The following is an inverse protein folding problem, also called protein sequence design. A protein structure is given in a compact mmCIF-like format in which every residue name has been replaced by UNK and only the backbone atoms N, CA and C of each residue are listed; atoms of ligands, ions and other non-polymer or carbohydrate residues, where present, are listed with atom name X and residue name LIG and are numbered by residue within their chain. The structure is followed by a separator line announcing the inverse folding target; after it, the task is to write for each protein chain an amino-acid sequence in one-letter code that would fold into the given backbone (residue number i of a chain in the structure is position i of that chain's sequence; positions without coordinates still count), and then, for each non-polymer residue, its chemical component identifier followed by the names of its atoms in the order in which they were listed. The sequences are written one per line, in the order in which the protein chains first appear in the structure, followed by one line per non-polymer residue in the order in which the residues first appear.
data_IF_802827295907
#
_entry.id   IF_802827295907
#
_cell.length_a   1.000
_cell.length_b   1.000
_cell.length_c   1.000
_cell.angle_alpha   90.00
_cell.angle_beta   90.00
_cell.angle_gamma   90.00
#
_symmetry.space_group_name_H-M   'P 1'
#
loop_
_entity.id
_entity.type
_entity.pdbx_description
1 polymer ?
#
# COMPACT_ATOMS: atom_id res chain seq x y z
N UNK A 1 -10.52 -6.52 8.82
CA UNK A 1 -9.28 -6.34 7.90
C UNK A 1 -10.08 -6.21 6.45
N UNK A 2 -9.08 -5.65 6.33
CA UNK A 2 -9.11 -5.04 4.60
C UNK A 2 -9.20 -6.14 3.50
N UNK A 3 -10.00 -7.22 2.74
CA UNK A 3 -10.08 -7.84 2.27
C UNK A 3 -9.76 -7.41 0.29
N UNK A 4 -9.00 -8.27 -0.52
CA UNK A 4 -8.61 -8.04 -1.89
C UNK A 4 -10.16 -8.32 -2.54
N UNK A 5 -10.35 -9.71 -1.61
CA UNK A 5 -12.14 -10.08 -2.45
C UNK A 5 -12.89 -9.30 -2.90
N UNK A 6 -13.34 -8.24 -1.63
CA UNK A 6 -14.03 -7.04 -1.70
C UNK A 6 -13.74 -6.14 -3.06
N UNK A 7 -12.59 -6.23 -3.14
CA UNK A 7 -12.30 -5.32 -4.47
C UNK A 7 -12.37 -6.10 -5.95
N UNK A 8 -11.92 -7.23 -5.94
CA UNK A 8 -11.96 -7.98 -6.77
C UNK A 8 -13.73 -8.24 -7.68
N UNK A 9 -14.87 -8.23 -6.51
CA UNK A 9 -16.27 -8.19 -6.40
C UNK A 9 -16.86 -6.81 -7.32
N UNK A 10 -15.86 -5.98 -6.99
CA UNK A 10 -16.31 -4.37 -7.29
C UNK A 10 -15.57 -3.88 -8.63
N UNK A 11 -14.28 -4.68 -8.85
CA UNK A 11 -13.62 -4.12 -10.49
C UNK A 11 -13.66 -5.24 -10.93
N UNK A 12 -13.72 -6.55 -10.51
CA UNK A 12 -13.46 -7.80 -11.51
C UNK A 12 -14.74 -8.84 -11.94
N UNK A 13 -15.82 -8.88 -12.65
CA UNK A 13 -16.36 -9.84 -12.45
C UNK A 13 -15.88 -11.19 -12.97
N UNK A 14 -14.61 -11.28 -12.91
CA UNK A 14 -14.55 -12.53 -13.47
C UNK A 14 -13.99 -14.13 -12.19
N UNK A 15 -13.75 -14.58 -11.89
CA UNK A 15 -13.97 -15.73 -11.25
C UNK A 15 -13.61 -16.02 -9.38
N UNK A 16 -12.88 -14.62 -9.00
CA UNK A 16 -13.36 -14.30 -8.05
C UNK A 16 -12.02 -15.32 -7.13
N UNK A 17 -11.07 -15.83 -7.97
CA UNK A 17 -9.65 -16.52 -7.39
C UNK A 17 -9.14 -15.41 -6.67
N UNK A 18 -8.12 -15.75 -5.66
CA UNK A 18 -7.25 -14.18 -4.65
C UNK A 18 -6.00 -14.45 -5.55
N UNK A 19 -5.52 -15.61 -6.26
CA UNK A 19 -4.37 -15.25 -7.21
C UNK A 19 -5.17 -14.49 -8.84
N UNK A 20 -6.24 -14.40 -9.01
CA UNK A 20 -6.25 -13.28 -10.05
C UNK A 20 -6.05 -11.65 -10.47
N UNK A 21 -5.12 -11.74 -11.49
CA UNK A 21 -4.85 -10.22 -11.36
C UNK A 21 -5.77 -9.59 -12.26
N UNK A 22 -6.78 -8.63 -12.20
CA UNK A 22 -7.35 -7.81 -13.62
C UNK A 22 -6.70 -7.02 -14.67
N UNK A 23 -6.70 -6.94 -15.57
CA UNK A 23 -5.90 -6.42 -16.73
C UNK A 23 -7.08 -4.68 -15.92
N UNK A 24 -5.81 -4.01 -16.18
CA UNK A 24 -6.26 -2.70 -15.32
C UNK A 24 -5.30 -1.38 -16.12
N UNK A 25 -5.72 -1.15 -17.77
CA UNK A 25 -5.10 -0.27 -18.67
C UNK A 25 -4.49 1.22 -18.04
N UNK A 26 -5.22 1.34 -16.69
CA UNK A 26 -5.17 3.10 -16.17
C UNK A 26 -3.45 2.59 -14.74
N UNK A 27 -3.61 1.31 -14.74
CA UNK A 27 -2.01 1.24 -13.76
C UNK A 27 -1.03 0.81 -14.60
N UNK A 28 -0.14 1.69 -14.17
CA UNK A 28 1.51 2.52 -15.07
C UNK A 28 2.39 0.65 -14.82
N UNK A 29 3.32 0.31 -15.51
CA UNK A 29 4.12 0.06 -15.32
C UNK A 29 5.46 1.02 -14.26
N UNK A 30 6.29 -0.34 -13.63
CA UNK A 30 6.99 0.02 -12.79
C UNK A 30 8.46 0.86 -13.78
N UNK A 31 9.07 1.71 -12.97
CA UNK A 31 10.06 2.19 -13.54
C UNK A 31 11.17 1.05 -14.11
N UNK A 32 11.47 0.38 -13.11
CA UNK A 32 12.21 -0.54 -12.73
C UNK A 32 11.37 -2.29 -12.59
N UNK A 33 12.37 -3.20 -13.08
CA UNK A 33 11.80 -4.77 -12.74
C UNK A 33 10.68 -5.45 -13.96
N UNK A 34 11.01 -6.88 -13.64
CA UNK A 34 9.70 -7.43 -14.49
C UNK A 34 8.80 -7.79 -13.89
N UNK A 35 7.77 -7.30 -13.11
CA UNK A 35 7.35 -7.57 -11.64
C UNK A 35 5.96 -8.72 -12.18
N UNK A 36 5.43 -9.76 -11.51
CA UNK A 36 4.47 -10.83 -11.72
C UNK A 36 3.09 -10.01 -12.28
N UNK A 37 2.41 -10.19 -13.11
CA UNK A 37 1.23 -9.50 -13.89
C UNK A 37 1.62 -8.95 -15.13
N UNK A 38 2.86 -8.46 -15.37
CA UNK A 38 3.25 -7.47 -16.37
C UNK A 38 3.05 -8.45 -17.78
N UNK A 39 1.77 -8.11 -18.09
CA UNK A 39 1.89 -8.25 -19.78
C UNK A 39 2.61 -7.99 -21.24
N UNK A 40 3.41 -8.83 -21.23
CA UNK A 40 4.10 -7.91 -22.92
C UNK A 40 3.21 -7.94 -24.00
N UNK A 41 2.51 -8.92 -23.95
CA UNK A 41 1.48 -9.09 -25.48
C UNK A 41 0.12 -7.89 -25.57
N UNK A 42 0.51 -7.85 -24.28
CA UNK A 42 -1.24 -6.51 -23.96
C UNK A 42 -0.41 -5.42 -23.92
N UNK A 43 0.72 -5.10 -23.01
CA UNK A 43 1.59 -3.76 -22.68
C UNK A 43 0.66 -3.69 -21.43
N UNK A 44 -0.07 -4.03 -20.61
CA UNK A 44 -0.68 -3.68 -19.37
C UNK A 44 -0.78 -4.38 -18.08
N UNK A 45 -0.65 -4.18 -17.10
CA UNK A 45 -0.56 -4.70 -15.82
C UNK A 45 -2.47 -5.45 -15.61
N UNK A 46 -1.80 -6.61 -15.05
CA UNK A 46 -3.04 -7.54 -14.56
C UNK A 46 -3.04 -7.54 -13.78
N UNK A 47 -2.67 -6.16 -12.59
CA UNK A 47 -3.04 -5.82 -11.00
C UNK A 47 -3.86 -5.33 -10.46
N UNK A 48 -5.18 -5.03 -11.44
CA UNK A 48 -6.59 -4.50 -10.66
C UNK A 48 -6.60 -4.40 -8.84
N UNK A 49 -6.16 -5.67 -8.29
CA UNK A 49 -6.32 -5.99 -7.17
C UNK A 49 -5.18 -5.01 -6.28
N UNK A 50 -4.02 -5.10 -6.61
CA UNK A 50 -2.93 -4.43 -5.74
C UNK A 50 -3.64 -3.01 -6.12
N UNK A 51 -3.57 -2.38 -7.21
CA UNK A 51 -4.64 -1.22 -7.21
C UNK A 51 -5.18 -0.37 -6.40
N UNK A 52 -6.13 -1.16 -6.07
CA UNK A 52 -7.28 -1.23 -4.95
C UNK A 52 -7.03 -1.41 -3.65
N UNK A 53 -6.13 -1.99 -3.31
CA UNK A 53 -5.58 -2.66 -2.01
C UNK A 53 -4.40 -1.01 -1.58
N UNK A 54 -3.62 -0.53 -2.92
CA UNK A 54 -3.28 0.24 -2.43
C UNK A 54 -4.26 2.17 -2.39
N UNK A 55 -5.10 2.22 -2.97
CA UNK A 55 -6.14 3.17 -2.80
C UNK A 55 -6.92 3.07 -1.59
N UNK A 56 -6.87 1.68 -0.82
CA UNK A 56 -8.09 1.71 0.26
C UNK A 56 -6.86 1.60 1.41
N UNK A 57 -5.79 1.01 0.95
CA UNK A 57 -4.87 1.33 2.47
C UNK A 57 -4.67 2.62 2.56
N UNK A 58 -4.36 3.33 1.49
CA UNK A 58 -4.35 5.05 1.13
C UNK A 58 -5.08 5.83 2.33
N UNK A 59 -6.13 5.44 1.94
CA UNK A 59 -7.49 5.89 2.59
C UNK A 59 -7.79 5.73 3.96
N UNK A 60 -7.24 4.33 4.48
CA UNK A 60 -7.70 3.78 5.82
C UNK A 60 -6.26 4.75 6.41
N UNK A 61 -5.05 5.04 6.02
CA UNK A 61 -3.84 5.66 6.62
C UNK A 61 -4.08 7.19 6.86
N UNK A 62 -4.71 7.74 6.19
CA UNK A 62 -5.29 8.99 6.12
C UNK A 62 -6.33 9.49 7.19
N UNK A 63 -7.01 8.07 6.87
CA UNK A 63 -8.21 8.52 8.32
C UNK A 63 -7.46 8.10 9.17
N UNK A 64 -6.31 7.57 9.50
CA UNK A 64 -6.18 7.75 11.20
C UNK A 64 -6.06 5.96 11.45
N UNK A 65 -6.75 4.98 10.61
CA UNK A 65 -7.44 3.82 10.69
C UNK A 65 -5.93 3.22 10.45
N UNK A 66 -4.94 3.29 11.16
CA UNK A 66 -3.39 2.50 10.60
C UNK A 66 -3.44 0.81 10.58
N UNK A 67 -4.39 0.04 11.50
CA UNK A 67 -4.53 -1.31 11.49
C UNK A 67 -5.34 -1.86 9.83
N UNK A 68 -6.52 -1.36 10.14
CA UNK A 68 -7.09 -1.24 8.33
C UNK A 68 -6.04 -1.04 7.41
N UNK A 69 -5.62 -0.35 7.44
CA UNK A 69 -4.30 0.44 6.41
C UNK A 69 -3.81 -1.12 6.33
N UNK A 70 -2.42 -1.16 7.29
CA UNK A 70 -1.80 -2.62 7.75
C UNK A 70 -2.52 -4.13 6.64
N UNK A 71 -4.21 -3.99 7.15
CA UNK A 71 -4.18 -5.27 6.42
C UNK A 71 -4.61 -5.42 5.05
N UNK A 72 -4.72 -4.06 4.65
CA UNK A 72 -5.01 -3.72 3.00
C UNK A 72 -3.62 -4.54 2.03
N UNK A 73 -2.62 -4.11 2.71
CA UNK A 73 -1.63 -4.43 2.13
C UNK A 73 -0.96 -5.62 2.55
N UNK A 74 -1.42 -5.63 3.53
CA UNK A 74 -1.20 -7.16 4.16
C UNK A 74 -1.65 -8.27 3.32
N UNK A 75 -3.17 -8.61 2.87
CA UNK A 75 -3.83 -9.12 2.23
C UNK A 75 -3.62 -9.67 0.74
N UNK A 76 -2.88 -8.67 0.54
CA UNK A 76 -2.49 -8.47 -1.36
C UNK A 76 -1.38 -8.73 -1.05
N UNK A 77 -0.32 -8.61 -0.11
CA UNK A 77 0.19 -9.18 -0.25
C UNK A 77 0.71 -10.64 -0.77
N UNK A 78 0.36 -11.49 0.38
CA UNK A 78 0.40 -12.77 0.13
C UNK A 78 0.32 -13.17 -1.38
N UNK A 79 -0.60 -12.65 -2.75
CA UNK A 79 -0.93 -12.73 -3.99
C UNK A 79 0.94 -12.61 -4.86
N UNK A 80 1.44 -12.37 -4.14
CA UNK A 80 2.61 -11.93 -5.01
C UNK A 80 4.10 -13.02 -4.26
N UNK A 81 4.91 -13.33 -5.44
CA UNK A 81 6.16 -14.20 -5.16
C UNK A 81 7.15 -13.16 -4.35
N UNK A 82 7.96 -13.97 -3.26
CA UNK A 82 9.10 -13.16 -2.96
C UNK A 82 10.12 -12.44 -3.94
N UNK A 83 10.81 -11.29 -3.30
CA UNK A 83 11.55 -11.09 -4.48
C UNK A 83 11.22 -10.20 -5.52
N UNK A 84 9.87 -9.97 -6.00
CA UNK A 84 9.48 -8.87 -6.74
C UNK A 84 8.99 -7.49 -6.23
N UNK A 85 9.06 -6.77 -7.36
CA UNK A 85 8.80 -5.73 -6.76
C UNK A 85 7.70 -4.93 -6.01
N UNK A 86 6.21 -6.23 -6.59
CA UNK A 86 5.76 -5.80 -5.46
C UNK A 86 5.07 -6.67 -4.30
N UNK A 87 6.07 -7.33 -4.22
CA UNK A 87 5.85 -8.03 -2.74
C UNK A 87 6.80 -6.90 -1.44
N UNK A 88 7.83 -6.57 -2.23
CA UNK A 88 8.54 -5.32 -1.54
C UNK A 88 7.57 -3.92 -1.22
N UNK A 89 6.93 -3.46 -2.18
CA UNK A 89 6.01 -2.29 -1.95
C UNK A 89 5.25 -2.93 -0.90
N UNK A 90 4.56 -3.78 -0.76
CA UNK A 90 3.44 -4.16 -0.32
C UNK A 90 4.01 -4.36 1.16
N UNK A 91 5.15 -4.97 1.34
CA UNK A 91 5.78 -5.27 2.58
C UNK A 91 6.34 -3.76 3.39
N UNK A 92 6.79 -3.12 2.62
CA UNK A 92 6.72 -1.81 3.00
C UNK A 92 6.08 -1.15 3.79
N UNK A 93 4.83 -0.99 2.56
CA UNK A 93 3.42 -0.32 3.00
C UNK A 93 2.76 -1.01 4.50
N UNK A 94 3.40 -2.31 4.60
CA UNK A 94 2.86 -2.76 5.67
C UNK A 94 3.41 -2.74 7.16
N UNK A 95 4.79 -2.37 7.07
CA UNK A 95 5.45 -1.52 7.92
C UNK A 95 5.59 -0.12 7.97
N UNK A 96 4.98 0.93 7.03
CA UNK A 96 4.67 2.06 7.45
C UNK A 96 3.32 2.44 8.01
N UNK A 97 2.33 1.47 7.54
CA UNK A 97 0.83 1.60 8.55
C UNK A 97 1.30 1.11 9.89
N UNK A 98 2.16 0.15 10.26
CA UNK A 98 2.31 -0.55 11.47
C UNK A 98 3.57 0.28 12.30
N UNK A 99 4.42 0.76 12.29
CA UNK A 99 5.06 2.64 12.31
C UNK A 99 3.94 3.17 12.88
N UNK A 100 3.35 4.11 11.72
CA UNK A 100 2.52 5.56 12.05
C UNK A 100 1.30 4.71 13.09
N UNK A 101 0.64 3.43 13.45
CA UNK A 101 0.09 2.89 14.47
C UNK A 101 0.60 2.30 15.83
N UNK A 102 1.93 2.68 15.58
CA UNK A 102 2.83 2.51 17.15
C UNK A 102 2.90 3.94 17.51
N UNK A 103 3.26 4.97 17.16
CA UNK A 103 3.42 6.42 17.13
C UNK A 103 2.16 7.04 17.96
N UNK A 104 0.95 6.78 17.17
CA UNK A 104 -0.08 7.63 17.25
C UNK A 104 -0.85 6.71 18.10
N UNK A 105 -0.89 5.53 18.41
CA UNK A 105 -2.08 4.96 19.30
C UNK A 105 -1.37 4.46 20.39
N UNK A 106 0.07 4.40 20.23
CA UNK A 106 0.75 3.37 21.79
C UNK A 106 1.38 4.22 22.38
N UNK A 107 2.50 5.16 21.30
CA UNK A 107 2.65 6.44 21.67
C UNK A 107 4.77 5.88 22.22
N UNK A 108 4.76 4.44 21.02
CA UNK A 108 5.88 3.98 20.84
C UNK A 108 6.59 4.70 19.93
N UNK A 109 7.32 5.23 20.12
CA UNK A 109 8.75 5.75 18.87
C UNK A 109 9.56 4.81 18.67
N UNK A 110 10.34 4.50 19.66
CA UNK A 110 11.02 2.86 19.54
C UNK A 110 10.75 2.08 18.39
N UNK A 111 9.22 1.54 18.61
CA UNK A 111 8.53 0.46 17.49
C UNK A 111 8.48 1.22 16.18
N UNK A 112 8.30 2.36 16.19
CA UNK A 112 8.16 3.06 15.19
C UNK A 112 9.27 3.14 14.19
N UNK A 113 10.24 3.47 15.04
CA UNK A 113 11.96 3.63 14.40
C UNK A 113 11.86 2.51 14.10
N UNK A 114 12.35 1.29 14.67
CA UNK A 114 12.42 -0.21 13.95
C UNK A 114 11.26 -0.44 12.92
N UNK A 115 10.33 -0.35 12.51
CA UNK A 115 9.54 -0.75 11.65
C UNK A 115 9.59 0.45 10.42
N UNK A 116 10.15 1.35 10.94
CA UNK A 116 9.94 2.54 9.80
C UNK A 116 11.55 2.26 8.98
N UNK A 117 12.68 2.21 9.92
CA UNK A 117 13.87 1.26 9.14
C UNK A 117 13.51 0.39 7.88
N UNK A 118 12.85 -1.05 8.54
CA UNK A 118 12.24 -2.35 8.09
C UNK A 118 11.78 -1.91 6.81
N UNK A 119 10.64 -0.89 6.41
CA UNK A 119 9.97 -0.11 5.90
C UNK A 119 10.90 0.20 4.51
N UNK A 120 11.81 1.26 4.69
CA UNK A 120 12.71 1.77 4.10
C UNK A 120 13.89 0.83 3.49
N UNK A 121 14.24 -0.71 4.40
CA UNK A 121 14.65 -1.49 3.53
C UNK A 121 13.74 -1.85 2.50
N UNK A 122 12.78 -2.48 2.69
CA UNK A 122 12.38 -3.01 1.50
C UNK A 122 11.72 -1.80 0.58
N UNK A 123 11.24 -0.81 0.83
CA UNK A 123 11.07 0.31 -0.14
C UNK A 123 12.33 0.71 -1.15
N UNK A 124 13.28 0.22 -0.72
CA UNK A 124 14.57 0.75 -1.66
C UNK A 124 14.22 0.14 -2.55
N UNK A 125 14.47 0.44 -4.02
CA UNK A 125 14.56 0.61 -5.20
C UNK A 125 13.25 0.28 -5.84
N UNK A 126 11.78 0.81 -5.23
CA UNK A 126 10.95 0.28 -5.36
C UNK A 126 10.62 1.90 -6.33
N UNK A 127 9.82 1.74 -7.59
CA UNK A 127 9.89 3.57 -8.15
C UNK A 127 9.24 4.35 -7.27
N UNK A 128 9.48 5.54 -7.81
CA UNK A 128 8.73 6.66 -6.46
C UNK A 128 7.54 6.76 -6.81
N UNK A 129 6.61 6.66 -8.12
CA UNK A 129 5.27 6.53 -8.15
C UNK A 129 4.52 5.31 -8.38
N UNK A 130 5.11 4.58 -7.34
CA UNK A 130 4.42 2.83 -7.66
C UNK A 130 3.19 3.11 -7.81
N UNK A 131 2.28 2.67 -8.34
CA UNK A 131 1.27 2.35 -8.47
C UNK A 131 0.19 4.03 -8.07
N UNK A 132 1.05 5.27 -8.37
CA UNK A 132 0.76 6.00 -7.90
C UNK A 132 0.76 6.59 -6.65
N UNK A 133 1.39 5.84 -5.73
CA UNK A 133 1.60 6.63 -4.04
C UNK A 133 2.96 7.25 -4.64
N UNK A 134 3.21 8.34 -3.62
CA UNK A 134 4.60 9.35 -3.78
C UNK A 134 5.22 8.79 -2.85
N UNK A 135 5.98 7.64 -3.17
CA UNK A 135 7.32 6.94 -2.56
C UNK A 135 8.57 7.90 -1.76
N UNK A 136 8.84 8.72 -2.59
CA UNK A 136 9.81 9.68 -2.34
C UNK A 136 9.04 11.04 -1.29
N UNK A 137 7.72 11.20 -1.33
CA UNK A 137 7.27 11.51 0.36
C UNK A 137 7.59 10.63 1.43
N UNK A 138 7.27 9.47 1.38
CA UNK A 138 6.95 8.51 1.93
C UNK A 138 8.14 8.42 3.14
N UNK A 139 9.31 8.02 1.92
CA UNK A 139 10.64 7.59 2.09
C UNK A 139 11.46 9.01 3.11
N UNK A 140 11.56 10.04 2.56
CA UNK A 140 11.60 10.98 3.41
C UNK A 140 11.11 11.70 4.60
N UNK A 141 9.60 11.16 4.97
CA UNK A 141 9.08 11.43 6.38
C UNK A 141 9.72 10.39 7.39
N UNK A 142 9.83 9.27 6.12
CA UNK A 142 10.11 7.76 7.22
C UNK A 142 11.42 7.85 7.86
N UNK A 143 12.39 9.29 6.97
CA UNK A 143 13.91 9.35 7.59
C UNK A 143 13.77 10.34 8.79
N UNK A 144 12.46 11.76 8.64
CA UNK A 144 12.68 12.76 9.50
C UNK A 144 12.02 12.09 10.47
N UNK A 145 11.06 11.23 10.78
CA UNK A 145 10.46 10.33 11.84
C UNK A 145 11.20 9.71 12.69
N UNK A 146 12.77 9.51 12.31
CA UNK A 146 13.76 8.72 13.45
C UNK A 146 14.43 9.92 14.27
N UNK A 147 14.31 11.18 14.05
CA UNK A 147 15.02 11.99 14.70
C UNK A 147 13.83 13.39 15.13
N UNK A 148 12.75 13.13 14.13
CA UNK A 148 11.54 13.79 14.87
C UNK A 148 10.33 13.39 14.57
N UNK A 149 9.66 12.22 15.56
CA UNK A 149 8.63 11.99 15.68
C UNK A 149 7.48 12.25 15.56
N UNK A 150 7.21 13.40 15.49
CA UNK A 150 6.33 14.81 15.21
C UNK A 150 5.56 14.90 14.21
N UNK A 151 7.29 14.42 13.44
CA UNK A 151 6.24 14.69 11.74
C UNK A 151 5.34 13.82 11.33
N UNK A 152 4.78 12.67 11.83
CA UNK A 152 3.95 11.98 11.53
C UNK A 152 2.55 12.58 11.74
N UNK A 153 2.95 13.26 12.72
CA UNK A 153 1.44 13.66 13.21
C UNK A 153 0.35 14.86 12.18
N UNK A 154 -0.86 14.21 11.66
CA UNK A 154 -1.46 14.90 10.68
C UNK A 154 -1.00 14.74 9.17
N UNK A 155 0.15 13.99 9.50
CA UNK A 155 1.13 13.51 7.88
C UNK A 155 0.05 12.66 7.26
N UNK A 156 -0.35 13.02 5.60
CA UNK A 156 -1.08 12.09 4.62
C UNK A 156 -0.20 11.56 3.66
N UNK A 157 -0.25 10.51 3.09
CA UNK A 157 -0.10 9.86 1.84
C UNK A 157 -0.76 10.33 0.59
N UNK A 158 -0.38 10.60 -0.58
CA UNK A 158 -0.69 10.80 -1.52
C UNK A 158 -0.41 10.27 -2.31
N UNK A 159 -2.15 9.76 -3.18
CA UNK A 159 -1.76 8.66 -4.69
C UNK A 159 -2.40 9.72 -5.96
N UNK A 160 -1.53 9.89 -6.71
CA UNK A 160 -2.13 11.01 -7.90
C UNK A 160 -2.14 12.37 -7.77
N UNK A 161 -1.10 12.43 -6.78
CA UNK A 161 -1.29 14.31 -5.78
C UNK A 161 -2.45 14.82 -4.92
N UNK A 162 -3.16 13.34 -4.33
CA UNK A 162 -4.18 13.75 -3.39
C UNK A 162 -4.24 12.82 -2.65
N UNK A 163 -4.32 13.07 -1.36
CA UNK A 163 -4.63 12.90 -0.19
C UNK A 163 -6.50 12.25 0.23
N UNK A 164 -6.42 10.97 -0.51
CA UNK A 164 -8.06 10.74 -0.44
C UNK A 164 -7.75 9.83 1.29
N UNK A 165 -9.21 10.23 1.79
CA UNK A 165 -9.84 9.80 3.20
C UNK A 165 -10.58 8.79 3.10
N UNK A 166 -10.80 7.51 3.90
CA UNK A 166 -11.64 6.65 3.94
C UNK A 166 -13.34 7.36 5.12
N UNK A 167 -13.87 6.72 3.62
CA UNK A 167 -15.95 7.40 4.35
C UNK A 167 -16.39 6.17 4.67
N UNK A 168 -17.46 6.20 5.42
CA UNK A 168 -18.16 5.24 5.90
C UNK A 168 -18.61 4.10 4.81
N UNK A 169 -18.77 4.79 3.59
CA UNK A 169 -19.01 3.55 2.36
C UNK A 169 -17.80 2.59 2.52
N UNK A 170 -16.30 3.07 2.29
CA UNK A 170 -15.24 2.57 2.90
C UNK A 170 -15.01 1.26 3.80
N UNK A 171 -15.67 1.36 5.20
CA UNK A 171 -15.79 1.13 6.15
C UNK A 171 -16.19 -0.73 5.97
N UNK A 172 -17.35 -0.33 4.87
CA UNK A 172 -18.37 -1.40 4.41
C UNK A 172 -17.42 -2.53 3.93
N UNK A 173 -16.41 -2.18 3.24
CA UNK A 173 -15.39 -2.94 2.59
C UNK A 173 -14.92 -3.92 3.69
N UNK A 174 -14.51 -3.11 4.82
CA UNK A 174 -13.87 -4.25 5.76
C UNK A 174 -14.69 -5.33 6.54
N UNK A 175 -15.75 -5.24 6.44
CA UNK A 175 -16.29 -5.83 6.98
C UNK A 175 -17.14 -7.06 6.74
N UNK A 176 -17.04 -7.00 5.03
CA UNK A 176 -17.10 -8.19 4.38
C UNK A 176 -16.02 -9.03 4.05
#
# INVERSE_FOLDING_TARGET
MCRTDGVRSLADPVDGRMDDHTHDPTVAPPLAGEPTGWNPETGHWDHGTLRMATLYGVRFFNAGEFHASHDCFEDEWYNYGSGTTESAFLHGMVQVAAGAYKHVDFDNDDGMRSLFRTALQYLHGVPDDFYGLDLADVRSTLRAAHDEPAVLDGWQLRIGGEAPVATESDRQYLVD
#
